data_IF_308259863416
#
_entry.id   IF_308259863416
#
_cell.length_a   1.000
_cell.length_b   1.000
_cell.length_c   1.000
_cell.angle_alpha   90.00
_cell.angle_beta   90.00
_cell.angle_gamma   90.00
#
_symmetry.space_group_name_H-M   'P 1'
#
loop_
_entity.id
_entity.type
_entity.pdbx_description
1 polymer ?
#
# COMPACT_ATOMS: atom_id res chain seq x y z
N UNK A 1 8.03 -5.59 0.80
CA UNK A 1 7.24 -5.50 0.08
C UNK A 1 5.66 -5.09 0.44
N UNK A 2 5.62 -6.27 0.91
CA UNK A 2 4.29 -6.54 2.02
C UNK A 2 3.21 -4.90 2.27
N UNK A 3 4.00 -4.18 3.16
CA UNK A 3 3.53 -2.62 3.68
C UNK A 3 3.74 -1.99 2.24
N UNK A 4 3.96 -1.79 0.98
CA UNK A 4 3.99 -1.19 -0.15
C UNK A 4 2.55 -1.88 -1.12
N UNK A 5 2.39 -2.94 -0.99
CA UNK A 5 1.22 -3.11 -1.51
C UNK A 5 -0.13 -2.56 -1.02
N UNK A 6 0.17 -2.86 0.29
CA UNK A 6 -1.34 -2.06 1.32
C UNK A 6 -1.04 -1.09 0.96
N UNK A 7 -0.26 -0.35 0.75
CA UNK A 7 -0.64 1.68 0.02
C UNK A 7 -1.23 1.38 -1.33
N UNK A 8 -0.85 0.17 -2.17
CA UNK A 8 -1.54 0.41 -3.12
C UNK A 8 -3.17 0.27 -3.13
N UNK A 9 -2.82 -1.02 -1.86
CA UNK A 9 -4.39 -1.33 -1.66
C UNK A 9 -5.32 -0.39 -1.53
N UNK A 10 -4.83 0.23 -0.37
CA UNK A 10 -5.44 1.78 0.00
C UNK A 10 -5.90 2.85 -1.22
N UNK A 11 -4.55 2.89 -1.69
CA UNK A 11 -5.24 3.68 -3.25
C UNK A 11 -6.24 3.36 -3.73
N UNK A 12 -6.22 1.70 -4.16
CA UNK A 12 -7.50 1.30 -4.72
C UNK A 12 -8.63 1.79 -4.22
N UNK A 13 -8.69 1.78 -2.70
CA UNK A 13 -10.07 1.72 -1.85
C UNK A 13 -10.16 3.08 -2.14
N UNK A 14 -9.68 3.85 -2.06
CA UNK A 14 -10.03 5.48 -2.13
C UNK A 14 -10.96 5.95 -3.78
N UNK A 15 -10.42 5.05 -4.44
CA UNK A 15 -11.31 5.31 -5.86
C UNK A 15 -12.30 4.77 -6.00
N UNK A 16 -12.70 3.17 -5.22
CA UNK A 16 -13.90 2.90 -5.19
C UNK A 16 -14.85 3.18 -4.02
N UNK A 17 -14.36 4.06 -3.39
CA UNK A 17 -15.38 4.46 -2.43
C UNK A 17 -15.63 5.90 -3.03
N UNK A 18 -14.76 6.61 -3.85
CA UNK A 18 -14.91 7.98 -4.65
C UNK A 18 -16.04 7.57 -5.35
N UNK A 19 -15.53 6.41 -6.15
CA UNK A 19 -16.95 6.08 -7.38
C UNK A 19 -18.17 5.78 -6.63
N UNK A 20 -18.47 5.13 -6.03
CA UNK A 20 -19.59 4.68 -5.28
C UNK A 20 -20.40 6.60 -4.39
N UNK A 21 -19.47 7.14 -4.21
CA UNK A 21 -19.95 8.32 -3.32
C UNK A 21 -19.75 8.00 -1.78
N UNK A 22 -19.29 7.41 -1.51
CA UNK A 22 -19.19 6.73 -0.05
C UNK A 22 -17.97 7.56 0.82
N UNK A 23 -18.30 8.15 2.18
CA UNK A 23 -17.07 8.69 2.68
C UNK A 23 -16.19 7.86 3.80
N UNK A 24 -16.85 6.43 3.95
CA UNK A 24 -15.59 4.98 4.52
C UNK A 24 -16.15 3.81 4.09
N UNK A 25 -15.49 3.12 4.53
CA UNK A 25 -15.88 1.20 4.43
C UNK A 25 -16.93 1.06 4.93
N UNK A 26 -17.55 1.60 5.59
CA UNK A 26 -18.76 0.91 6.34
C UNK A 26 -19.96 1.19 5.41
N UNK A 27 -20.61 2.76 4.89
CA UNK A 27 -20.96 3.58 4.03
C UNK A 27 -21.55 2.59 2.75
N UNK A 28 -19.81 2.31 2.13
CA UNK A 28 -20.08 1.69 0.67
C UNK A 28 -20.22 0.00 1.07
N UNK A 29 -20.00 -0.34 2.07
CA UNK A 29 -20.47 -1.89 2.45
C UNK A 29 -21.61 -2.27 2.68
N UNK A 30 -22.47 -0.72 3.28
CA UNK A 30 -23.95 -1.18 3.09
C UNK A 30 -24.21 -0.76 1.60
N UNK A 31 -23.78 -0.09 1.19
CA UNK A 31 -24.68 0.82 0.18
C UNK A 31 -24.76 -1.12 -1.23
N UNK A 32 -23.34 -1.29 -1.23
CA UNK A 32 -22.99 -2.80 -1.92
C UNK A 32 -24.14 -3.84 -1.62
N UNK A 33 -23.92 -4.07 -0.17
CA UNK A 33 -24.99 -4.93 0.19
C UNK A 33 -26.64 -4.75 -0.04
N UNK A 34 -26.75 -3.59 -0.21
CA UNK A 34 -28.58 -2.92 -0.30
C UNK A 34 -28.17 -3.30 -2.07
N UNK A 35 -27.45 -3.04 -2.69
CA UNK A 35 -27.51 -3.46 -4.55
C UNK A 35 -27.47 -2.36 -4.94
N UNK A 36 -27.12 -1.43 -5.03
CA UNK A 36 -26.66 0.10 -5.09
C UNK A 36 -25.73 0.37 -5.98
N UNK A 37 -24.62 -0.15 -5.89
CA UNK A 37 -23.23 -0.72 -6.27
C UNK A 37 -23.41 -1.93 -7.42
N UNK A 38 -22.94 -1.47 -8.89
CA UNK A 38 -22.73 -2.23 -9.77
C UNK A 38 -21.62 -3.25 -9.82
N UNK A 39 -21.70 -4.61 -9.81
CA UNK A 39 -20.40 -5.15 -9.54
C UNK A 39 -19.25 -5.34 -11.06
N UNK A 40 -20.03 -4.81 -12.11
CA UNK A 40 -19.26 -4.74 -13.27
C UNK A 40 -18.79 -3.36 -13.90
N UNK A 41 -18.98 -2.61 -12.85
CA UNK A 41 -17.93 -1.65 -13.14
C UNK A 41 -16.81 -1.51 -11.54
N UNK A 42 -16.18 -2.26 -11.06
CA UNK A 42 -15.45 -3.11 -10.57
C UNK A 42 -15.89 -2.69 -9.12
N UNK A 43 -17.38 -2.84 -8.67
CA UNK A 43 -17.64 -2.26 -7.19
C UNK A 43 -17.81 -4.30 -6.71
N UNK A 44 -16.93 -4.25 -4.96
CA UNK A 44 -17.13 -5.71 -4.90
C UNK A 44 -17.43 -5.32 -3.17
N UNK A 45 -17.58 -6.19 -2.26
CA UNK A 45 -17.62 -6.70 -0.96
C UNK A 45 -16.01 -6.22 -0.50
N UNK A 46 -15.81 -4.69 0.27
CA UNK A 46 -14.01 -4.65 0.72
C UNK A 46 -14.37 -4.81 2.44
N UNK A 47 -13.21 -6.14 2.44
CA UNK A 47 -13.40 -6.53 4.09
C UNK A 47 -12.16 -5.24 4.76
N UNK A 48 -12.20 -5.37 6.44
CA UNK A 48 -11.59 -4.79 7.17
C UNK A 48 -10.53 -5.67 7.04
N UNK A 49 -9.03 -4.97 6.50
CA UNK A 49 -7.49 -5.35 6.99
C UNK A 49 -7.21 -4.99 8.03
N UNK A 50 -6.70 -5.68 8.61
CA UNK A 50 -5.42 -5.53 10.03
C UNK A 50 -4.12 -5.84 10.07
N UNK A 51 -3.19 -5.14 9.61
CA UNK A 51 -1.91 -5.39 9.61
C UNK A 51 -1.56 -5.51 10.91
N UNK A 52 -0.72 -6.54 11.49
CA UNK A 52 0.24 -6.74 12.84
C UNK A 52 1.41 -7.10 12.23
N UNK A 53 2.50 -6.47 12.96
CA UNK A 53 3.40 -6.13 12.88
C UNK A 53 3.62 -6.53 14.70
N UNK A 54 4.41 -7.64 14.63
CA UNK A 54 4.85 -8.09 16.26
C UNK A 54 6.29 -7.67 16.69
N UNK A 55 7.08 -7.20 15.78
CA UNK A 55 8.49 -6.92 15.88
C UNK A 55 8.79 -5.83 15.26
N UNK A 56 8.59 -4.52 15.31
CA UNK A 56 8.49 -3.34 14.74
C UNK A 56 10.23 -3.16 14.54
N UNK A 57 11.06 -3.00 15.48
CA UNK A 57 12.14 -2.99 15.85
C UNK A 57 12.91 -3.62 14.21
N UNK A 58 12.58 -4.52 14.50
CA UNK A 58 13.64 -5.82 13.09
C UNK A 58 13.23 -5.28 11.93
N UNK A 59 11.64 -4.25 11.80
CA UNK A 59 11.81 -3.77 10.18
C UNK A 59 12.64 -2.80 10.20
N UNK A 60 12.70 -1.59 11.52
CA UNK A 60 13.58 -0.50 11.50
C UNK A 60 14.69 -0.73 11.14
N UNK A 61 15.45 -1.51 11.76
CA UNK A 61 16.98 -1.51 11.74
C UNK A 61 17.55 -2.16 10.43
N UNK A 62 16.23 -3.18 9.63
CA UNK A 62 16.95 -3.36 7.90
C UNK A 62 16.96 -2.68 7.41
N UNK A 63 15.59 -1.69 7.13
CA UNK A 63 15.25 -1.10 6.22
C UNK A 63 14.41 0.18 6.33
N UNK A 64 15.02 0.94 7.89
CA UNK A 64 15.05 2.24 8.54
C UNK A 64 13.80 2.90 7.66
N UNK A 65 13.90 3.80 6.78
CA UNK A 65 13.10 5.13 6.24
C UNK A 65 11.85 4.52 5.07
N UNK A 66 12.52 3.37 4.29
CA UNK A 66 11.74 2.90 3.62
C UNK A 66 10.45 1.89 3.99
N UNK A 67 10.62 1.10 5.40
CA UNK A 67 9.35 0.83 5.65
C UNK A 67 8.85 1.76 6.54
N UNK A 68 9.73 2.88 7.33
CA UNK A 68 8.71 4.07 8.59
C UNK A 68 7.68 4.97 7.03
N UNK A 69 8.10 5.23 6.32
CA UNK A 69 7.40 5.94 5.29
C UNK A 69 5.98 5.49 4.62
N UNK A 70 5.96 3.90 4.28
CA UNK A 70 4.71 3.48 4.37
C UNK A 70 3.98 3.17 5.54
N UNK A 71 4.22 2.80 7.01
CA UNK A 71 3.32 2.72 8.11
C UNK A 71 3.21 4.20 8.18
N UNK A 72 3.91 5.18 8.56
CA UNK A 72 3.13 6.22 8.54
C UNK A 72 1.73 6.79 7.74
N UNK A 73 2.06 6.36 6.33
CA UNK A 73 1.24 6.60 5.21
C UNK A 73 -0.27 5.98 5.24
N UNK A 74 -0.18 4.56 5.82
CA UNK A 74 -1.06 3.63 6.13
C UNK A 74 -1.76 4.16 7.31
N UNK A 75 -1.32 5.07 8.09
CA UNK A 75 -1.57 4.82 9.56
C UNK A 75 -2.12 6.25 9.44
N UNK A 76 -2.01 7.11 8.56
CA UNK A 76 -2.52 8.84 8.54
C UNK A 76 -3.56 8.42 7.68
N UNK A 77 -3.88 7.63 6.65
CA UNK A 77 -4.95 7.61 5.52
C UNK A 77 -6.08 6.11 5.73
N UNK A 78 -5.37 5.34 5.94
CA UNK A 78 -6.33 4.19 6.16
C UNK A 78 -7.42 4.42 6.78
N UNK A 79 -7.76 4.40 7.90
CA UNK A 79 -9.10 4.75 8.79
C UNK A 79 -10.38 4.73 8.36
N UNK A 80 -10.52 5.51 7.29
CA UNK A 80 -11.87 5.80 6.20
C UNK A 80 -11.93 4.40 5.41
N UNK A 81 -10.69 4.18 4.63
CA UNK A 81 -10.97 2.93 3.72
C UNK A 81 -10.68 1.73 5.00
N UNK A 82 -10.67 1.36 6.10
CA UNK A 82 -11.15 0.27 7.24
C UNK A 82 -9.47 -0.62 6.95
N UNK A 83 -8.28 0.09 6.43
CA UNK A 83 -6.90 -0.74 7.34
C UNK A 83 -6.47 -0.10 8.21
N UNK A 84 -6.31 -1.26 9.41
CA UNK A 84 -5.42 -0.89 10.88
C UNK A 84 -4.49 -1.32 10.67
N UNK A 85 -3.46 -1.08 12.03
CA UNK A 85 -2.49 -1.16 12.37
C UNK A 85 -2.07 -1.61 13.30
N UNK A 86 -1.82 -2.41 14.08
CA UNK A 86 -0.99 -3.17 15.18
C UNK A 86 0.06 -3.14 14.90
N UNK A 87 1.28 -2.18 15.48
CA UNK A 87 2.67 -2.66 16.04
C UNK A 87 3.15 -2.54 17.29
N UNK A 88 3.87 -3.73 17.43
CA UNK A 88 4.37 -4.01 18.92
C UNK A 88 5.80 -4.29 18.27
N UNK A 89 6.23 -4.05 19.87
CA UNK A 89 7.96 -4.26 19.93
C UNK A 89 8.31 -4.55 20.84
N UNK A 90 9.47 -5.17 21.69
CA UNK A 90 9.85 -4.97 22.76
C UNK A 90 11.27 -4.66 22.69
N UNK A 91 11.48 -3.58 22.24
CA UNK A 91 12.67 -2.75 21.86
C UNK A 91 12.01 -1.26 22.08
N UNK A 92 11.81 -0.47 22.61
CA UNK A 92 11.34 1.00 22.92
C UNK A 92 12.12 1.65 22.96
N UNK A 93 13.22 1.98 21.86
CA UNK A 93 14.12 3.26 22.02
C UNK A 93 13.45 3.96 20.82
N UNK A 94 14.55 5.18 21.15
CA UNK A 94 13.80 6.50 19.93
C UNK A 94 13.67 6.19 18.41
N UNK A 95 15.00 5.03 18.40
CA UNK A 95 15.63 4.49 16.75
C UNK A 95 14.46 3.60 16.58
N UNK A 96 13.46 3.18 17.35
CA UNK A 96 12.62 2.67 17.13
C UNK A 96 10.88 3.29 16.71
N UNK A 97 10.38 3.48 18.02
CA UNK A 97 9.34 4.67 18.27
C UNK A 97 9.48 6.20 18.10
N UNK A 98 9.91 6.45 16.74
CA UNK A 98 10.31 7.96 16.12
C UNK A 98 9.15 8.54 16.76
N UNK A 99 9.26 9.96 15.98
CA UNK A 99 8.70 11.35 16.26
C UNK A 99 7.31 10.93 14.75
N UNK A 100 7.58 10.62 13.95
CA UNK A 100 6.53 10.18 12.74
C UNK A 100 5.92 8.64 13.33
N UNK A 101 6.56 7.26 13.70
CA UNK A 101 5.61 6.25 14.16
C UNK A 101 4.28 7.22 15.30
N UNK A 102 5.16 8.08 16.22
CA UNK A 102 4.10 8.58 17.32
C UNK A 102 3.54 9.81 16.94
N UNK A 103 3.71 10.42 16.01
CA UNK A 103 2.66 11.42 15.34
C UNK A 103 1.21 10.72 14.51
N UNK A 104 1.92 9.01 14.14
CA UNK A 104 0.35 8.70 13.68
C UNK A 104 -0.40 7.55 13.97
N UNK A 105 0.41 7.45 15.37
CA UNK A 105 -0.48 6.46 16.45
C UNK A 105 -0.67 6.75 17.75
N UNK A 106 -1.71 7.32 17.84
CA UNK A 106 -2.45 8.39 19.32
C UNK A 106 -2.94 7.51 19.89
N UNK A 107 -3.28 6.12 19.73
CA UNK A 107 -3.29 4.74 20.59
C UNK A 107 -2.49 4.34 21.11
N UNK A 108 -1.90 4.29 22.39
CA UNK A 108 -0.51 3.47 22.64
C UNK A 108 -0.53 2.76 24.28
N UNK A 109 -0.03 1.24 23.68
CA UNK A 109 -0.28 0.41 25.13
C UNK A 109 1.14 0.35 25.34
N UNK A 110 1.28 0.45 26.71
CA UNK A 110 2.99 -0.37 27.09
C UNK A 110 2.87 -1.30 28.40
N UNK A 111 3.36 -2.33 28.24
CA UNK A 111 3.76 -3.26 29.54
C UNK A 111 4.51 -2.57 30.40
N UNK A 112 5.14 -3.72 31.14
CA UNK A 112 5.77 -2.89 31.95
C UNK A 112 7.25 -2.85 31.65
N UNK A 113 7.43 -1.56 31.53
CA UNK A 113 9.22 -1.39 31.05
C UNK A 113 10.37 -1.08 31.92
N UNK A 114 11.50 -1.85 31.16
CA UNK A 114 12.63 -1.38 32.62
C UNK A 114 12.96 0.10 32.87
N UNK A 115 12.67 0.83 32.54
CA UNK A 115 13.09 2.20 32.90
C UNK A 115 11.94 3.47 32.53
N UNK A 116 12.40 4.70 33.13
CA UNK A 116 11.21 5.75 33.12
C UNK A 116 11.40 6.44 31.47
N UNK A 117 12.77 6.33 31.18
CA UNK A 117 12.89 6.50 29.84
C UNK A 117 12.53 6.17 28.59
N UNK A 118 12.35 4.48 28.71
CA UNK A 118 11.39 3.42 27.89
C UNK A 118 9.64 4.02 27.98
N UNK A 119 9.08 3.97 29.03
CA UNK A 119 8.52 4.25 29.41
C UNK A 119 8.03 6.04 28.74
N UNK A 120 8.24 7.27 28.84
CA UNK A 120 8.73 8.21 27.86
C UNK A 120 8.54 7.87 26.67
N UNK A 121 9.36 7.04 25.98
CA UNK A 121 9.92 6.91 24.26
C UNK A 121 8.76 6.15 23.93
N UNK A 122 7.70 5.37 24.62
CA UNK A 122 6.42 4.94 24.59
C UNK A 122 4.91 6.11 24.67
N UNK A 123 4.86 6.59 25.68
CA UNK A 123 3.59 6.89 26.09
C UNK A 123 3.52 8.56 26.45
N UNK A 124 4.91 8.96 25.75
CA UNK A 124 5.47 10.25 26.09
C UNK A 124 4.93 10.81 27.73
N UNK A 125 5.23 10.19 28.83
CA UNK A 125 4.89 9.89 30.21
C UNK A 125 5.74 8.73 30.43
N UNK A 126 5.72 8.94 31.82
CA UNK A 126 6.15 7.95 33.02
C UNK A 126 5.34 6.96 33.27
N UNK A 127 5.49 5.65 34.18
CA UNK A 127 4.48 4.77 35.08
C UNK A 127 4.77 3.15 34.76
N UNK A 128 5.31 2.97 33.07
CA UNK A 128 5.39 1.65 32.78
C UNK A 128 6.33 1.42 33.26
N UNK A 129 7.22 1.93 34.12
CA UNK A 129 8.48 1.01 34.59
C UNK A 129 8.11 0.86 36.19
N UNK A 130 6.71 0.92 36.29
CA UNK A 130 5.70 0.76 37.92
C UNK A 130 5.19 -0.11 37.95
N UNK A 131 5.00 -0.61 36.77
CA UNK A 131 3.85 -1.85 36.62
C UNK A 131 4.70 -3.52 36.75
N UNK A 132 3.71 -3.75 37.53
CA UNK A 132 4.26 -4.94 38.35
C UNK A 132 4.45 -6.42 36.92
N UNK A 133 3.92 -6.00 36.31
CA UNK A 133 4.17 -6.94 35.08
C UNK A 133 2.63 -8.73 34.90
N UNK A 134 2.85 -9.76 34.13
CA UNK A 134 1.93 -10.36 34.25
C UNK A 134 0.41 -9.73 33.58
N UNK A 135 0.47 -9.08 32.04
CA UNK A 135 -0.36 -7.96 31.60
C UNK A 135 -0.65 -6.74 32.48
N UNK A 136 -0.51 -6.25 33.28
CA UNK A 136 -0.65 -5.17 33.94
C UNK A 136 -0.16 -4.28 32.87
N UNK A 137 -0.45 -3.31 32.38
CA UNK A 137 -0.33 -2.55 31.16
C UNK A 137 -0.97 -0.60 31.41
N UNK A 138 -0.51 -0.19 30.88
CA UNK A 138 -1.19 1.31 30.47
C UNK A 138 -1.46 1.46 28.93
N UNK A 139 -2.64 1.98 29.15
CA UNK A 139 -3.46 2.78 27.74
C UNK A 139 -3.51 4.01 27.66
N UNK A 140 -2.50 4.63 26.97
CA UNK A 140 -2.92 5.88 26.61
C UNK A 140 -3.58 6.24 25.13
N UNK A 141 -4.47 7.12 25.36
CA UNK A 141 -5.33 7.54 24.08
C UNK A 141 -5.83 8.95 23.80
N UNK A 142 -4.05 9.74 23.59
CA UNK A 142 -4.54 10.95 23.45
C UNK A 142 -3.86 11.66 25.04
N UNK A 143 -4.78 12.39 25.37
CA UNK A 143 -4.37 12.67 26.61
C UNK A 143 -4.86 11.99 28.24
N UNK A 144 -5.53 11.17 27.93
CA UNK A 144 -5.61 10.27 29.25
C UNK A 144 -4.79 8.86 29.16
N UNK A 145 -4.49 8.64 30.82
CA UNK A 145 -3.53 7.11 30.86
C UNK A 145 -4.16 6.36 31.69
N UNK A 146 -5.03 5.15 31.15
CA UNK A 146 -5.63 4.31 31.84
C UNK A 146 -4.69 3.28 32.68
N UNK A 147 -4.89 2.75 33.31
CA UNK A 147 -4.64 1.56 33.61
C UNK A 147 -5.09 0.61 33.90
N UNK A 148 -4.86 -0.68 33.31
CA UNK A 148 -5.49 -1.70 32.85
C UNK A 148 -4.71 -3.40 33.59
N UNK A 149 -5.38 -4.09 33.30
CA UNK A 149 -4.87 -5.60 33.38
C UNK A 149 -5.69 -6.28 32.29
N UNK A 150 -4.22 -6.60 31.33
CA UNK A 150 -4.56 -7.61 30.41
C UNK A 150 -5.04 -9.24 30.53
N UNK A 151 -6.02 -9.69 29.90
CA UNK A 151 -6.71 -10.61 30.26
C UNK A 151 -5.54 -12.29 29.98
N UNK A 152 -5.23 -13.24 30.31
CA UNK A 152 -4.89 -14.04 30.05
C UNK A 152 -5.30 -14.96 29.95
N UNK A 153 -4.81 -15.24 28.65
CA UNK A 153 -5.03 -16.41 27.64
C UNK A 153 -4.04 -17.32 27.22
N UNK A 154 -4.15 -18.97 27.69
CA UNK A 154 -2.98 -20.20 27.47
C UNK A 154 -3.03 -20.20 26.26
N UNK A 155 -1.70 -21.52 26.04
CA UNK A 155 -1.14 -21.99 24.54
C UNK A 155 -2.72 -22.80 24.39
N UNK A 156 -2.89 -23.90 25.45
CA UNK A 156 -4.22 -24.74 25.09
C UNK A 156 -5.38 -23.75 24.53
N UNK A 157 -5.56 -22.62 25.34
CA UNK A 157 -6.98 -21.68 24.52
C UNK A 157 -6.79 -21.00 22.94
N UNK A 158 -5.66 -20.79 23.11
CA UNK A 158 -5.45 -20.12 21.29
C UNK A 158 -5.66 -21.42 20.57
N UNK A 159 -5.30 -22.81 20.75
CA UNK A 159 -5.73 -23.65 19.50
C UNK A 159 -6.74 -23.75 19.51
N UNK A 160 -7.44 -24.06 21.04
CA UNK A 160 -9.15 -24.37 20.90
C UNK A 160 -9.92 -23.40 19.75
N UNK A 161 -9.36 -21.93 19.88
CA UNK A 161 -9.89 -20.65 18.79
C UNK A 161 -9.23 -20.85 17.80
N UNK A 162 -8.25 -21.31 17.22
CA UNK A 162 -7.84 -21.70 16.02
C UNK A 162 -8.30 -22.85 15.53
N UNK A 163 -8.28 -23.99 15.90
CA UNK A 163 -9.19 -24.58 15.48
C UNK A 163 -10.94 -24.76 15.03
N UNK A 164 -11.28 -23.82 16.30
CA UNK A 164 -12.78 -23.81 16.05
C UNK A 164 -12.99 -22.83 14.84
N UNK A 165 -11.94 -21.82 14.26
CA UNK A 165 -11.94 -21.01 13.37
C UNK A 165 -12.00 -21.55 12.11
N UNK A 166 -10.45 -22.51 11.53
CA UNK A 166 -10.44 -22.91 11.05
C UNK A 166 -11.28 -24.44 10.85
N UNK A 167 -12.29 -24.81 11.34
CA UNK A 167 -13.12 -26.26 11.24
C UNK A 167 -14.82 -25.13 10.84
N UNK A 168 -14.61 -23.82 10.46
CA UNK A 168 -15.68 -22.81 9.53
C UNK A 168 -15.31 -22.85 8.20
N UNK A 169 -16.47 -23.18 7.26
CA UNK A 169 -16.30 -22.49 5.79
C UNK A 169 -15.36 -21.27 5.55
N UNK A 170 -13.84 -21.81 5.49
CA UNK A 170 -13.29 -20.54 4.85
C UNK A 170 -13.54 -19.98 3.46
N UNK A 171 -12.55 -19.26 3.19
CA UNK A 171 -12.81 -18.35 1.85
C UNK A 171 -11.64 -19.50 1.04
N UNK A 172 -11.59 -19.41 -0.44
CA UNK A 172 -11.48 -20.54 -1.26
C UNK A 172 -9.50 -19.86 -1.66
N UNK A 173 -9.39 -18.44 -0.88
CA UNK A 173 -8.02 -18.20 -1.30
C UNK A 173 -7.92 -17.12 -0.58
N UNK A 174 -6.88 -16.82 -0.01
CA UNK A 174 -6.16 -15.29 0.96
C UNK A 174 -6.55 -14.73 -0.22
N UNK A 175 -6.71 -13.48 0.78
CA UNK A 175 -6.61 -11.82 -0.10
C UNK A 175 -5.36 -11.67 -0.26
N UNK A 176 -5.72 -11.60 -1.97
CA UNK A 176 -4.85 -11.26 -2.87
C UNK A 176 -4.31 -9.49 -2.59
N UNK A 177 -2.94 -9.17 -1.73
CA UNK A 177 -2.70 -7.50 -2.35
C UNK A 177 -2.63 -7.71 -3.25
N UNK A 178 -2.45 -6.63 -4.29
CA UNK A 178 -1.98 -5.69 -5.07
C UNK A 178 -0.34 -6.05 -4.84
N UNK A 179 0.43 -6.72 -6.38
CA UNK A 179 1.95 -6.88 -6.70
C UNK A 179 2.22 -5.20 -6.52
N UNK A 180 3.52 -5.21 -5.31
CA UNK A 180 4.28 -3.70 -5.40
C UNK A 180 5.72 -4.47 -6.12
N UNK A 181 5.81 -3.99 -7.39
CA UNK A 181 6.98 -4.15 -8.35
C UNK A 181 7.79 -3.18 -7.63
N UNK A 182 8.95 -3.57 -6.82
CA UNK A 182 9.67 -2.18 -6.59
C UNK A 182 10.55 -1.29 -7.58
N UNK A 183 10.81 -0.21 -7.44
CA UNK A 183 11.82 0.87 -8.00
C UNK A 183 12.73 0.21 -7.67
N UNK A 184 13.04 -1.16 -8.62
CA UNK A 184 14.75 -1.28 -8.45
C UNK A 184 15.42 -0.01 -9.74
N UNK A 185 16.54 0.69 -8.86
CA UNK A 185 17.37 1.21 -8.97
C UNK A 185 17.94 1.69 -10.39
N UNK A 186 17.07 1.96 -10.97
CA UNK A 186 16.82 1.84 -12.47
C UNK A 186 16.57 2.98 -12.59
N UNK A 187 17.45 4.10 -13.26
CA UNK A 187 17.30 5.09 -13.51
C UNK A 187 17.02 5.27 -14.95
N UNK A 188 16.35 5.93 -15.73
CA UNK A 188 16.05 6.19 -16.79
C UNK A 188 16.94 5.78 -18.33
N UNK A 189 18.38 5.07 -17.93
CA UNK A 189 19.28 4.90 -18.85
C UNK A 189 19.38 3.30 -19.42
N UNK A 190 17.98 2.30 -18.56
CA UNK A 190 18.61 1.28 -18.78
C UNK A 190 17.03 0.60 -19.26
N UNK A 191 16.06 0.90 -19.84
CA UNK A 191 14.97 0.61 -20.36
C UNK A 191 15.32 -0.36 -21.16
N UNK A 192 15.67 -1.82 -21.38
CA UNK A 192 15.61 -2.66 -22.08
C UNK A 192 14.86 -2.59 -23.35
N UNK A 193 15.03 -2.29 -24.43
CA UNK A 193 13.78 -2.26 -25.37
C UNK A 193 13.63 -3.65 -25.92
N UNK A 194 14.45 -4.70 -25.75
CA UNK A 194 14.39 -6.18 -25.95
C UNK A 194 13.27 -6.84 -25.28
N UNK A 195 12.70 -6.41 -23.77
CA UNK A 195 11.45 -7.07 -23.07
C UNK A 195 10.69 -5.93 -22.95
N UNK A 196 9.94 -5.76 -24.23
CA UNK A 196 8.60 -5.19 -24.25
C UNK A 196 7.49 -5.66 -23.67
N UNK A 197 6.84 -4.94 -23.25
CA UNK A 197 5.43 -5.44 -22.47
C UNK A 197 4.57 -5.70 -24.14
N UNK A 198 3.96 -7.49 -23.74
CA UNK A 198 2.66 -7.39 -24.99
C UNK A 198 1.80 -6.35 -25.50
N UNK A 199 1.34 -5.54 -24.29
CA UNK A 199 0.62 -4.20 -25.18
C UNK A 199 1.51 -2.98 -25.16
N UNK A 200 2.51 -3.03 -25.75
CA UNK A 200 3.50 -1.89 -26.10
C UNK A 200 3.06 -1.24 -27.45
N UNK A 201 2.88 -1.99 -28.51
CA UNK A 201 2.28 -1.58 -29.64
C UNK A 201 0.75 -1.22 -29.30
N UNK A 202 0.00 -1.22 -28.36
CA UNK A 202 -1.16 -0.62 -28.92
C UNK A 202 -1.30 0.00 -27.49
N UNK A 203 -0.85 0.10 -26.62
CA UNK A 203 -0.35 1.53 -26.12
C UNK A 203 0.18 2.83 -26.94
N UNK A 204 1.31 2.55 -28.03
CA UNK A 204 1.88 3.80 -29.18
C UNK A 204 0.81 3.95 -29.42
N UNK A 205 -0.19 3.22 -30.04
CA UNK A 205 -1.21 3.43 -31.12
C UNK A 205 -2.13 4.27 -30.17
N UNK A 206 -2.77 4.33 -29.26
CA UNK A 206 -3.21 4.69 -28.24
C UNK A 206 -3.04 6.01 -28.15
N UNK A 207 -1.79 6.51 -27.51
CA UNK A 207 -1.29 7.79 -27.36
C UNK A 207 -1.37 8.68 -28.50
N UNK A 208 -0.75 8.48 -29.89
CA UNK A 208 -0.51 9.11 -30.88
C UNK A 208 -2.31 9.31 -31.24
N UNK A 209 -3.13 8.20 -31.31
CA UNK A 209 -4.21 8.58 -31.64
C UNK A 209 -5.08 9.51 -30.60
N UNK A 210 -4.45 9.83 -29.48
CA UNK A 210 -4.92 10.62 -28.47
C UNK A 210 -4.19 11.98 -28.58
N UNK A 211 -3.08 11.85 -29.06
CA UNK A 211 -2.57 13.17 -28.61
C UNK A 211 -1.72 13.43 -27.37
N UNK A 212 -1.80 12.38 -26.77
CA UNK A 212 -1.62 12.39 -24.98
C UNK A 212 -0.78 11.61 -24.04
N UNK A 213 0.44 11.96 -24.14
CA UNK A 213 1.46 10.94 -23.42
C UNK A 213 1.13 11.18 -21.59
N UNK A 214 -0.10 9.95 -21.61
CA UNK A 214 -0.40 10.28 -20.11
C UNK A 214 -0.91 8.67 -19.29
N UNK A 215 -0.23 8.38 -18.53
CA UNK A 215 -0.40 7.23 -17.60
C UNK A 215 -1.49 6.73 -17.47
N UNK A 216 -2.40 7.48 -16.85
CA UNK A 216 -3.84 7.16 -16.76
C UNK A 216 -4.51 7.19 -18.10
N UNK A 217 -4.34 7.85 -19.33
CA UNK A 217 -5.26 7.23 -20.20
C UNK A 217 -5.05 5.87 -20.83
N UNK A 218 -3.63 5.48 -20.82
CA UNK A 218 -3.17 3.49 -21.14
C UNK A 218 -3.87 2.91 -19.75
N UNK A 219 -4.05 3.60 -18.52
CA UNK A 219 -4.31 2.70 -17.70
C UNK A 219 -6.02 2.33 -17.64
N UNK A 220 -6.32 3.37 -18.09
CA UNK A 220 -8.20 2.95 -18.49
C UNK A 220 -8.66 2.51 -19.57
N UNK A 221 -7.84 3.19 -21.01
CA UNK A 221 -8.13 2.44 -22.02
C UNK A 221 -7.78 0.85 -22.25
N UNK A 222 -6.61 0.67 -21.48
CA UNK A 222 -5.95 -1.04 -21.68
C UNK A 222 -5.71 -1.96 -20.10
N UNK A 223 -7.34 -0.98 -19.54
CA UNK A 223 -7.89 -2.02 -17.93
C UNK A 223 -6.29 -2.42 -17.40
N UNK A 224 -5.72 -1.60 -17.57
CA UNK A 224 -4.00 -1.80 -16.92
C UNK A 224 -3.97 -1.30 -15.67
N UNK A 225 -3.21 -1.90 -14.38
CA UNK A 225 -2.88 -1.26 -13.29
C UNK A 225 -1.81 0.21 -13.87
N UNK A 226 -1.53 1.01 -12.89
CA UNK A 226 -0.89 2.22 -12.93
C UNK A 226 0.14 1.91 -13.15
N UNK A 227 1.19 1.15 -12.74
CA UNK A 227 2.11 0.85 -12.40
C UNK A 227 2.59 0.17 -13.70
N UNK A 228 1.98 -0.47 -14.40
CA UNK A 228 2.14 -1.21 -15.43
C UNK A 228 2.18 -0.11 -17.02
N UNK A 229 1.25 0.60 -16.86
CA UNK A 229 0.67 1.99 -17.71
C UNK A 229 2.09 2.93 -17.39
N UNK A 230 2.49 2.87 -16.43
CA UNK A 230 3.43 3.71 -16.30
C UNK A 230 5.05 3.17 -16.77
N UNK A 231 5.53 1.66 -16.87
CA UNK A 231 6.30 1.67 -17.47
C UNK A 231 6.00 1.35 -18.99
N UNK A 232 5.10 1.58 -19.65
CA UNK A 232 4.40 1.24 -21.02
C UNK A 232 4.63 3.06 -21.49
N UNK A 233 4.22 3.57 -20.61
CA UNK A 233 4.93 4.97 -20.61
C UNK A 233 6.44 5.30 -20.88
N UNK A 234 7.19 4.80 -19.69
CA UNK A 234 8.53 4.73 -19.66
C UNK A 234 9.30 4.13 -21.10
N UNK A 235 8.81 2.96 -21.37
CA UNK A 235 9.30 2.17 -22.82
C UNK A 235 9.24 3.09 -24.22
N UNK A 236 7.85 3.66 -23.67
CA UNK A 236 7.40 4.35 -25.03
C UNK A 236 8.26 6.11 -24.96
N UNK A 237 8.61 6.29 -24.00
CA UNK A 237 9.95 7.31 -23.80
C UNK A 237 11.19 6.59 -24.23
N UNK A 238 11.36 5.70 -23.76
CA UNK A 238 12.77 5.01 -24.70
C UNK A 238 12.96 4.91 -26.00
N UNK A 239 11.34 4.44 -26.67
CA UNK A 239 11.60 4.35 -28.51
C UNK A 239 11.45 5.41 -28.96
N UNK A 240 11.06 6.86 -28.56
CA UNK A 240 11.23 7.92 -28.91
C UNK A 240 9.83 8.45 -29.28
N UNK A 241 8.72 7.85 -28.58
CA UNK A 241 7.09 8.06 -28.77
C UNK A 241 6.77 9.10 -28.20
N UNK A 242 6.98 9.08 -26.87
CA UNK A 242 6.85 10.40 -26.18
C UNK A 242 8.04 11.19 -25.57
N UNK A 243 7.92 12.60 -24.48
CA UNK A 243 8.66 13.21 -24.34
C UNK A 243 9.35 12.75 -22.91
N UNK A 244 10.37 13.74 -22.89
CA UNK A 244 10.78 13.06 -20.96
C UNK A 244 9.60 13.87 -19.94
N UNK A 245 9.81 12.83 -18.82
CA UNK A 245 9.20 12.84 -17.65
C UNK A 245 9.12 14.25 -17.18
N UNK A 246 7.62 14.84 -17.24
CA UNK A 246 7.15 16.39 -16.72
C UNK A 246 6.86 16.48 -15.47
N UNK A 247 7.28 15.27 -14.36
CA UNK A 247 6.72 15.02 -13.09
C UNK A 247 4.98 14.95 -13.24
N UNK A 248 3.73 15.51 -13.27
CA UNK A 248 2.45 15.41 -12.90
C UNK A 248 1.77 15.65 -14.19
N UNK A 249 1.89 16.24 -15.23
CA UNK A 249 1.71 16.49 -16.29
C UNK A 249 1.65 15.57 -17.41
N UNK A 250 1.04 15.19 -18.34
CA UNK A 250 1.22 14.66 -19.51
C UNK A 250 2.23 14.66 -20.64
N UNK A 251 3.36 13.67 -20.87
CA UNK A 251 4.45 14.32 -21.46
C UNK A 251 3.73 14.34 -22.63
N UNK A 252 4.89 15.16 -23.73
CA UNK A 252 4.72 15.20 -25.03
C UNK A 252 4.88 14.20 -25.78
N UNK A 253 3.92 14.30 -26.96
CA UNK A 253 3.65 12.98 -28.08
C UNK A 253 4.63 13.43 -29.11
N UNK A 254 5.82 12.63 -29.64
CA UNK A 254 6.56 12.93 -30.51
C UNK A 254 6.52 12.78 -31.75
N UNK A 255 5.49 11.68 -31.98
CA UNK A 255 5.07 11.17 -33.24
C UNK A 255 3.12 11.67 -33.55
N UNK A 256 3.23 12.12 -34.62
CA UNK A 256 1.87 13.41 -35.01
C UNK A 256 1.28 12.64 -35.67
N UNK A 257 1.63 10.91 -36.12
CA UNK A 257 0.53 10.21 -37.22
C UNK A 257 1.12 8.84 -37.04
N UNK A 258 -0.14 8.13 -37.45
CA UNK A 258 -0.22 6.67 -37.31
C UNK A 258 0.83 6.02 -38.64
N UNK A 259 1.24 6.87 -39.47
CA UNK A 259 2.13 6.03 -40.88
C UNK A 259 3.65 6.55 -39.97
N UNK A 260 3.90 7.29 -39.55
CA UNK A 260 4.82 7.55 -38.81
C UNK A 260 5.33 6.89 -37.76
N UNK A 261 4.14 6.05 -36.85
CA UNK A 261 3.98 5.34 -35.98
C UNK A 261 4.93 3.79 -36.48
N UNK A 262 4.32 3.73 -37.57
CA UNK A 262 4.04 2.54 -38.53
C UNK A 262 5.43 2.14 -38.54
N UNK A 263 6.30 3.73 -38.99
CA UNK A 263 7.54 3.47 -39.60
C UNK A 263 8.74 2.80 -38.44
N UNK A 264 8.31 3.66 -37.25
CA UNK A 264 9.43 4.01 -36.18
C UNK A 264 8.91 2.09 -35.69
N UNK A 265 8.04 1.61 -35.53
CA UNK A 265 7.75 0.19 -34.81
C UNK A 265 8.18 -0.54 -35.64
N UNK A 266 7.96 -0.66 -37.31
CA UNK A 266 8.73 -1.96 -38.29
C UNK A 266 10.18 -1.72 -37.90
N UNK A 267 10.91 -0.17 -37.53
CA UNK A 267 12.33 -0.39 -37.75
C UNK A 267 12.89 -0.94 -36.54
N UNK A 268 12.10 -1.04 -35.26
CA UNK A 268 12.19 -1.55 -33.79
C UNK A 268 11.94 -2.93 -33.72
N UNK A 269 11.55 -3.54 -34.89
CA UNK A 269 10.92 -4.84 -34.83
C UNK A 269 12.45 -5.28 -35.61
N UNK A 270 13.31 -4.47 -36.87
CA UNK A 270 14.41 -5.50 -37.67
C UNK A 270 15.33 -5.33 -36.63
N UNK A 271 15.29 -4.40 -35.60
CA UNK A 271 16.47 -4.34 -35.03
C UNK A 271 16.39 -5.07 -33.72
N UNK A 272 15.62 -5.76 -33.70
CA UNK A 272 15.50 -6.63 -32.77
C UNK A 272 15.59 -8.39 -33.74
N UNK A 273 15.19 -8.80 -34.69
CA UNK A 273 15.80 -9.87 -35.30
C UNK A 273 16.83 -10.71 -35.87
N UNK A 274 17.94 -9.76 -35.52
CA UNK A 274 19.25 -10.33 -35.55
C UNK A 274 19.93 -10.51 -34.41
#
# INVERSE_FOLDING_TARGET
>A
HTLNSLCIEMENRYEILKDAGARNLKEYNTKFVARKLNPKEGHRFLPYIVLVIDELADLMMTAGKEVETPIARLAQLARAIGIHLVVATQRPSVNVITGVIKANFPARLSFRVTSKVDSRTILDAGGADQLVGQGDMLLSTGNDVIRLQCPFVDTPEIDKVCDFIGSQRGYDSAYMLPEYEGDDEGGASDVDLSERDALFEEAAKLIVMHQQGSTSLIQRKLKLGYNRAGRLIDQLEAAGIVGAFEGSKAREVLIKDEMSLEQLLSSLREKHGQ
#
